data_IF_646877901414
#
_entry.id   IF_646877901414
#
_cell.length_a   1.000
_cell.length_b   1.000
_cell.length_c   1.000
_cell.angle_alpha   90.00
_cell.angle_beta   90.00
_cell.angle_gamma   90.00
#
_symmetry.space_group_name_H-M   'P 1'
#
loop_
_entity.id
_entity.type
_entity.pdbx_description
1 polymer ?
#
# COMPACT_ATOMS: atom_id res chain seq x y z
N UNK A 1 -3.20 3.35 -15.79
CA UNK A 1 -4.07 2.08 -14.82
C UNK A 1 -3.30 2.83 -13.43
N UNK A 2 -4.50 2.35 -12.96
CA UNK A 2 -4.88 3.36 -11.35
C UNK A 2 -5.45 2.32 -10.23
N UNK A 3 -5.03 1.55 -9.92
CA UNK A 3 -4.59 0.56 -9.20
C UNK A 3 -4.77 1.08 -7.04
N UNK A 4 -5.99 0.45 -6.23
CA UNK A 4 -5.90 0.46 -5.20
C UNK A 4 -5.52 -0.75 -4.52
N UNK A 5 -4.17 -0.92 -3.64
CA UNK A 5 -3.92 -2.11 -2.70
C UNK A 5 -4.59 -1.98 -1.52
N UNK A 6 -5.93 -2.96 -1.60
CA UNK A 6 -6.32 -2.90 0.04
C UNK A 6 -5.96 -3.92 1.21
N UNK A 7 -5.79 -3.86 2.40
CA UNK A 7 -5.15 -4.54 3.13
C UNK A 7 -5.00 -4.53 4.41
N UNK A 8 -4.98 -4.93 5.51
CA UNK A 8 -4.65 -4.38 6.81
C UNK A 8 -2.94 -4.69 6.86
N UNK A 9 -2.88 -3.65 8.01
CA UNK A 9 -1.38 -3.07 8.17
C UNK A 9 -0.68 -4.55 8.30
N UNK A 10 0.08 -4.91 8.08
CA UNK A 10 1.14 -5.71 7.67
C UNK A 10 0.60 -7.27 6.62
N UNK A 11 0.10 -6.73 5.86
CA UNK A 11 -0.48 -7.07 5.16
C UNK A 11 0.75 -7.23 3.58
N UNK A 12 1.43 -6.67 3.61
CA UNK A 12 2.76 -6.55 2.68
C UNK A 12 2.03 -5.53 1.16
N UNK A 13 1.30 -4.59 1.72
CA UNK A 13 0.88 -3.69 0.27
C UNK A 13 1.88 -2.93 0.13
N UNK A 14 2.70 -2.50 1.05
CA UNK A 14 3.96 -1.42 0.48
C UNK A 14 4.75 -2.44 -0.47
N UNK A 15 5.55 -3.52 0.11
CA UNK A 15 5.95 -4.78 -0.58
C UNK A 15 5.64 -4.60 -2.03
N UNK A 16 4.22 -5.21 -1.83
CA UNK A 16 3.46 -5.40 -3.24
C UNK A 16 3.71 -4.05 -4.62
N UNK A 17 3.70 -2.68 -3.79
CA UNK A 17 3.34 -1.43 -4.57
C UNK A 17 4.80 -1.37 -5.09
N UNK A 18 5.09 -1.50 -4.33
CA UNK A 18 7.22 -1.44 -5.21
C UNK A 18 7.50 -2.20 -6.17
N UNK A 19 7.01 -3.50 -6.09
CA UNK A 19 7.02 -4.34 -7.38
C UNK A 19 6.14 -3.98 -8.30
N UNK A 20 5.03 -3.68 -7.86
CA UNK A 20 4.05 -3.53 -9.07
C UNK A 20 4.40 -2.37 -9.96
N UNK A 21 4.16 -1.55 -9.21
CA UNK A 21 5.34 -0.21 -9.77
C UNK A 21 6.55 -0.10 -10.52
N UNK A 22 7.45 -1.04 -10.23
CA UNK A 22 8.29 -1.50 -11.31
C UNK A 22 7.50 -2.12 -12.45
N UNK A 23 7.20 -3.19 -12.21
CA UNK A 23 6.99 -4.17 -13.39
C UNK A 23 5.67 -3.62 -14.00
N UNK A 24 4.87 -2.16 -13.79
CA UNK A 24 3.93 -2.05 -14.91
C UNK A 24 3.86 -0.29 -14.86
N UNK A 25 5.66 0.31 -14.58
CA UNK A 25 5.86 1.50 -14.98
C UNK A 25 4.67 2.68 -14.23
N UNK A 26 4.33 1.99 -13.41
CA UNK A 26 3.84 2.94 -12.07
C UNK A 26 4.03 3.93 -11.30
N UNK A 27 3.49 4.90 -10.56
CA UNK A 27 4.02 5.74 -9.52
C UNK A 27 3.81 5.29 -8.12
N UNK A 28 4.30 5.02 -7.10
CA UNK A 28 3.40 4.92 -5.96
C UNK A 28 3.10 6.00 -4.92
N UNK A 29 2.12 5.54 -4.56
CA UNK A 29 1.69 6.80 -3.93
C UNK A 29 0.79 5.80 -2.49
N UNK A 30 2.21 6.34 -1.88
CA UNK A 30 1.43 5.45 -0.15
C UNK A 30 1.07 7.14 0.89
N UNK A 31 -0.44 6.95 1.42
CA UNK A 31 -0.96 7.87 2.15
C UNK A 31 0.12 8.27 2.93
N UNK A 32 0.36 7.36 3.77
CA UNK A 32 1.38 7.44 4.98
C UNK A 32 2.41 8.46 4.73
N UNK A 33 3.07 8.13 3.54
CA UNK A 33 4.17 9.28 3.01
C UNK A 33 4.17 10.64 2.72
N UNK A 34 2.68 10.81 2.27
CA UNK A 34 2.41 12.16 1.73
C UNK A 34 1.71 12.53 3.43
N UNK A 35 1.88 12.15 4.55
CA UNK A 35 1.69 12.81 5.28
C UNK A 35 3.12 13.21 6.35
N UNK A 36 3.65 12.26 5.83
CA UNK A 36 5.07 12.38 6.90
C UNK A 36 5.52 13.64 6.25
N UNK A 37 5.91 13.38 4.75
CA UNK A 37 6.16 14.63 3.98
C UNK A 37 5.70 15.87 4.47
N UNK A 38 3.87 16.15 4.83
CA UNK A 38 3.58 17.48 5.09
C UNK A 38 3.81 17.37 6.42
N UNK A 39 4.50 16.35 7.27
CA UNK A 39 5.01 16.87 8.28
C UNK A 39 5.82 17.61 8.49
N UNK A 40 7.06 17.04 8.02
CA UNK A 40 8.68 17.44 7.58
C UNK A 40 8.61 18.94 7.21
N UNK A 41 7.70 19.02 6.43
CA UNK A 41 7.41 20.14 5.60
C UNK A 41 6.72 21.23 6.09
N UNK A 42 6.03 20.80 7.41
CA UNK A 42 4.97 21.74 8.65
C UNK A 42 3.77 22.39 7.71
N UNK A 43 3.33 21.90 6.57
CA UNK A 43 2.08 22.06 5.76
C UNK A 43 0.64 22.23 6.53
N UNK A 44 -0.32 23.59 6.56
CA UNK A 44 -1.12 23.46 7.18
C UNK A 44 -1.81 22.52 7.73
N UNK A 45 -2.21 21.46 6.34
CA UNK A 45 -2.98 19.90 6.43
C UNK A 45 -2.06 19.17 7.18
N UNK A 46 -0.81 18.73 7.12
CA UNK A 46 -0.19 18.36 7.39
C UNK A 46 -0.29 17.99 8.94
N UNK A 47 -0.12 19.35 9.64
CA UNK A 47 -0.03 19.97 11.04
C UNK A 47 -1.45 19.22 11.41
N UNK A 48 -2.60 19.27 10.99
CA UNK A 48 -3.47 18.74 10.99
C UNK A 48 -3.69 17.64 11.02
N UNK A 49 -3.08 17.04 10.16
CA UNK A 49 -3.37 15.55 10.06
C UNK A 49 -2.55 14.83 11.29
N UNK A 50 -1.47 15.92 11.71
CA UNK A 50 -0.56 15.04 12.36
C UNK A 50 -0.94 14.11 13.83
N UNK A 51 -2.11 15.43 14.32
CA UNK A 51 -2.68 15.09 15.90
C UNK A 51 -3.85 14.31 15.80
N UNK A 52 -4.06 13.60 14.24
CA UNK A 52 -4.77 12.31 14.60
C UNK A 52 -3.44 11.11 14.46
N UNK A 53 -2.75 11.17 13.20
CA UNK A 53 -1.40 10.19 13.28
C UNK A 53 -0.81 9.39 14.52
N UNK A 54 -0.64 10.71 15.32
CA UNK A 54 -0.03 10.49 16.83
C UNK A 54 -1.19 9.89 18.02
N UNK A 55 -2.42 9.91 17.66
CA UNK A 55 -3.17 9.09 18.20
C UNK A 55 -3.25 7.98 17.87
N UNK A 56 -2.84 7.38 16.73
CA UNK A 56 -3.05 6.21 16.18
C UNK A 56 -4.80 6.54 15.15
N UNK A 57 -5.54 7.41 15.00
CA UNK A 57 -6.52 7.52 14.13
C UNK A 57 -6.73 7.90 13.00
N UNK A 58 -8.14 7.52 12.09
CA UNK A 58 -8.25 8.18 10.94
C UNK A 58 -8.14 9.30 10.84
N UNK A 59 -7.45 10.12 9.79
CA UNK A 59 -7.11 11.49 9.42
C UNK A 59 -8.35 11.34 8.93
N UNK A 60 -9.20 12.68 9.34
CA UNK A 60 -10.74 13.15 8.63
C UNK A 60 -10.51 12.84 6.87
N UNK A 61 -11.62 12.55 6.10
CA UNK A 61 -11.49 12.04 5.25
C UNK A 61 -11.34 13.44 4.07
N UNK A 62 -11.82 14.88 4.19
CA UNK A 62 -12.06 16.00 3.57
C UNK A 62 -10.33 16.25 3.84
N UNK A 63 -9.41 16.04 4.47
CA UNK A 63 -7.62 16.49 4.76
C UNK A 63 -7.03 15.41 3.81
N UNK A 64 -7.52 13.68 3.88
CA UNK A 64 -6.85 12.81 3.09
C UNK A 64 -7.09 12.63 1.66
N UNK A 65 -8.35 12.96 1.56
CA UNK A 65 -8.85 13.00 -0.08
C UNK A 65 -8.14 14.33 -0.77
N UNK A 66 -7.95 15.45 0.22
CA UNK A 66 -7.42 16.76 -0.84
C UNK A 66 -6.12 16.56 -0.68
N UNK A 67 -5.20 15.98 -0.03
CA UNK A 67 -3.95 16.05 -0.32
C UNK A 67 -3.35 14.84 -1.57
N UNK A 68 -4.79 13.54 -1.32
CA UNK A 68 -4.15 12.31 -2.54
C UNK A 68 -4.59 13.55 -3.75
N UNK A 69 -5.66 13.80 -3.61
CA UNK A 69 -6.58 14.81 -5.35
C UNK A 69 -5.19 15.35 -5.61
N UNK A 70 -4.80 16.50 -4.64
CA UNK A 70 -3.33 17.17 -5.09
C UNK A 70 -2.38 16.57 -5.91
N UNK A 71 -1.92 15.61 -4.97
CA UNK A 71 -0.82 14.46 -5.68
C UNK A 71 -0.87 13.93 -7.19
N UNK A 72 -2.23 13.60 -6.99
CA UNK A 72 -2.61 13.17 -8.17
C UNK A 72 -2.49 13.93 -9.69
N UNK A 73 -3.35 15.07 -9.18
CA UNK A 73 -2.91 16.03 -10.52
C UNK A 73 -1.46 16.38 -11.06
N UNK A 74 -0.12 16.14 -10.04
CA UNK A 74 0.84 16.18 -10.30
C UNK A 74 0.92 15.22 -11.83
N UNK A 75 1.86 15.97 -12.85
CA UNK A 75 1.85 15.43 -14.22
C UNK A 75 2.93 14.08 -14.20
N UNK A 76 3.53 13.84 -12.87
CA UNK A 76 4.40 12.50 -12.18
C UNK A 76 3.75 11.65 -12.52
N UNK A 77 2.25 11.39 -11.88
CA UNK A 77 1.31 10.58 -11.76
C UNK A 77 0.28 10.38 -13.21
N UNK A 78 0.64 11.15 -14.12
CA UNK A 78 -0.35 11.02 -15.19
C UNK A 78 -0.46 9.38 -16.00
N UNK A 79 0.94 9.19 -16.06
CA UNK A 79 1.00 7.23 -16.55
C UNK A 79 0.07 6.70 -15.71
N UNK A 80 -0.04 6.47 -14.51
CA UNK A 80 -1.11 6.00 -13.22
C UNK A 80 -0.44 5.89 -12.20
N UNK A 81 -1.24 5.23 -11.09
CA UNK A 81 -0.68 5.15 -9.58
C UNK A 81 -0.87 3.71 -9.07
N UNK A 82 0.11 3.35 -8.44
CA UNK A 82 -0.62 2.28 -7.22
C UNK A 82 -0.72 3.30 -6.01
N UNK A 83 -1.85 3.23 -5.36
CA UNK A 83 -2.54 3.24 -4.07
C UNK A 83 -2.32 2.83 -2.91
N UNK A 84 -1.72 3.09 -2.12
CA UNK A 84 -1.25 2.04 -0.84
C UNK A 84 -1.72 3.15 0.49
N UNK A 85 -2.88 2.27 1.22
CA UNK A 85 -3.00 2.64 2.54
C UNK A 85 -4.13 4.14 2.32
N UNK A 86 -4.76 4.06 0.82
CA UNK A 86 -5.90 4.72 0.83
C UNK A 86 -6.67 4.28 -0.68
N UNK A 87 -8.15 4.05 -0.86
CA UNK A 87 -8.92 4.90 0.62
C UNK A 87 -8.63 4.40 1.47
N UNK A 88 -9.31 4.31 3.17
CA UNK A 88 -9.76 3.58 4.07
C UNK A 88 -11.44 3.55 4.29
N UNK A 89 -11.96 4.79 3.35
CA UNK A 89 -13.53 4.46 4.11
C UNK A 89 -14.36 4.48 2.38
N UNK A 90 -15.64 3.81 2.63
CA UNK A 90 -16.15 4.67 1.32
C UNK A 90 -16.67 5.92 0.81
N UNK A 91 -16.67 7.25 2.03
CA UNK A 91 -16.51 7.95 1.45
C UNK A 91 -15.14 8.77 0.84
N UNK A 92 -14.16 7.77 1.19
CA UNK A 92 -12.61 8.30 0.77
C UNK A 92 -13.14 7.25 -0.69
N UNK A 93 -13.65 6.66 -1.00
CA UNK A 93 -13.55 5.86 -1.80
C UNK A 93 -14.10 6.61 -3.29
N UNK A 94 -15.12 7.07 -3.01
CA UNK A 94 -16.33 7.73 -3.63
C UNK A 94 -15.91 8.99 -3.99
N UNK A 95 -15.61 10.08 -3.23
CA UNK A 95 -14.28 10.92 -3.41
C UNK A 95 -13.12 10.89 -3.96
N UNK A 96 -12.61 9.81 -4.21
CA UNK A 96 -11.71 9.45 -5.19
C UNK A 96 -12.17 9.22 -6.30
N UNK A 97 -13.45 8.31 -6.51
CA UNK A 97 -13.55 8.17 -7.72
C UNK A 97 -14.57 9.46 -8.39
N UNK A 98 -14.99 10.37 -7.72
CA UNK A 98 -15.38 11.29 -8.27
C UNK A 98 -13.86 12.40 -8.63
N UNK A 99 -13.09 12.29 -7.94
CA UNK A 99 -11.85 13.02 -8.38
C UNK A 99 -11.14 13.03 -9.55
N UNK A 100 -11.00 11.63 -9.66
CA UNK A 100 -10.29 10.89 -10.74
C UNK A 100 -11.33 10.97 -11.71
N UNK A 101 -12.60 10.88 -12.22
CA UNK A 101 -13.34 11.23 -13.33
C UNK A 101 -13.36 12.72 -13.69
N UNK A 102 -13.05 13.91 -13.09
CA UNK A 102 -12.93 14.94 -13.27
C UNK A 102 -11.59 15.42 -13.83
N UNK A 103 -10.60 14.39 -13.77
CA UNK A 103 -9.24 14.15 -14.46
C UNK A 103 -9.11 13.52 -15.62
N UNK A 104 -10.26 12.75 -15.49
CA UNK A 104 -10.44 11.95 -16.69
C UNK A 104 -10.31 10.53 -17.08
N UNK A 105 -10.11 10.50 -15.38
CA UNK A 105 -9.44 9.48 -15.06
C UNK A 105 -10.46 8.36 -14.26
N UNK A 106 -9.94 7.14 -13.98
CA UNK A 106 -10.99 5.71 -13.40
C UNK A 106 -9.82 5.08 -12.05
N UNK A 107 -10.34 4.17 -10.97
CA UNK A 107 -9.74 3.12 -10.65
C UNK A 107 -10.14 1.92 -11.40
N UNK A 108 -9.27 1.36 -11.93
CA UNK A 108 -9.09 -0.05 -13.05
C UNK A 108 -9.43 -1.33 -12.45
N UNK A 109 -8.41 -1.06 -10.85
CA UNK A 109 -8.52 -2.28 -10.03
C UNK A 109 -8.20 -2.04 -8.68
N UNK A 110 -9.37 -2.65 -7.58
CA UNK A 110 -8.72 -3.16 -6.09
C UNK A 110 -8.21 -4.19 -5.90
N UNK A 111 -7.30 -3.89 -5.49
CA UNK A 111 -6.04 -5.57 -4.84
C UNK A 111 -6.10 -5.87 -3.57
N UNK A 112 -6.93 -6.87 -3.07
CA UNK A 112 -6.92 -7.47 -1.40
C UNK A 112 -6.09 -8.08 -0.97
N UNK A 113 -5.21 -8.13 -1.05
CA UNK A 113 -4.13 -8.62 -0.08
C UNK A 113 -5.18 -9.55 1.36
N UNK A 114 -5.17 -10.57 1.32
CA UNK A 114 -5.94 -11.46 2.29
C UNK A 114 -4.98 -12.23 3.36
N UNK A 115 -4.89 -11.57 4.77
CA UNK A 115 -4.08 -12.22 5.52
C UNK A 115 -4.44 -12.29 6.77
N UNK A 116 -4.62 -13.23 7.03
CA UNK A 116 -4.82 -13.84 8.40
C UNK A 116 -4.52 -12.98 9.59
N UNK A 117 -5.49 -12.56 10.54
CA UNK A 117 -5.45 -11.57 11.81
C UNK A 117 -4.32 -11.58 12.55
N UNK A 118 -4.15 -13.07 12.86
CA UNK A 118 -3.39 -14.00 13.93
C UNK A 118 -1.34 -13.22 12.88
N UNK A 119 -1.63 -13.84 11.99
CA UNK A 119 -0.07 -13.84 11.10
C UNK A 119 0.05 -12.51 10.82
N UNK A 120 -1.12 -11.14 10.79
CA UNK A 120 -0.84 -9.87 10.73
C UNK A 120 -0.14 -9.35 11.84
N UNK A 121 -0.69 -9.97 13.18
CA UNK A 121 -0.09 -9.24 14.86
C UNK A 121 1.61 -10.26 14.82
N UNK A 122 1.76 -11.08 14.38
CA UNK A 122 3.22 -11.34 13.97
C UNK A 122 4.04 -11.13 13.37
N UNK A 123 3.75 -10.46 11.85
CA UNK A 123 3.97 -9.56 11.27
C UNK A 123 4.37 -8.53 11.71
N UNK A 124 3.46 -7.48 12.82
CA UNK A 124 3.61 -6.41 12.95
C UNK A 124 4.83 -5.41 14.02
N UNK A 125 4.14 -7.12 14.70
CA UNK A 125 5.80 -7.58 16.22
C UNK A 125 6.88 -7.70 15.42
N UNK A 126 7.43 -8.10 14.34
CA UNK A 126 8.75 -8.63 14.42
C UNK A 126 9.30 -7.21 13.14
N UNK A 127 8.42 -6.61 12.66
CA UNK A 127 8.35 -5.77 11.91
C UNK A 127 9.72 -4.64 12.37
N UNK A 128 10.56 -4.18 11.30
CA UNK A 128 11.91 -3.18 11.78
C UNK A 128 11.68 -2.25 10.48
N UNK A 129 12.21 -0.79 10.21
CA UNK A 129 12.43 -0.36 8.68
C UNK A 129 13.75 0.45 8.72
N UNK A 130 14.18 0.84 7.87
CA UNK A 130 15.57 1.49 8.09
C UNK A 130 14.63 3.01 7.64
N UNK A 131 15.74 3.91 8.69
CA UNK A 131 15.52 5.68 8.87
C UNK A 131 15.42 6.19 7.57
N UNK A 132 16.91 5.86 6.78
CA UNK A 132 16.61 6.56 5.04
C UNK A 132 15.90 5.97 4.09
N UNK A 133 15.36 5.37 3.77
CA UNK A 133 14.76 4.89 2.87
C UNK A 133 13.09 3.46 3.23
N UNK A 134 13.03 3.57 4.29
CA UNK A 134 12.05 2.50 4.78
C UNK A 134 12.09 1.14 4.15
N UNK A 135 13.46 0.69 3.70
CA UNK A 135 13.56 -0.87 3.62
C UNK A 135 12.61 -1.52 4.83
N UNK A 136 11.93 -2.61 4.21
CA UNK A 136 11.59 -3.23 5.61
C UNK A 136 12.13 -4.68 6.10
N UNK A 137 12.35 -5.19 7.24
CA UNK A 137 12.79 -6.32 8.00
C UNK A 137 11.68 -6.83 8.54
N UNK A 138 11.83 -8.26 8.99
CA UNK A 138 11.11 -9.12 9.78
C UNK A 138 11.46 -9.81 10.52
N UNK A 139 12.05 -9.49 11.47
CA UNK A 139 12.50 -10.91 12.95
C UNK A 139 11.28 -11.24 13.13
N UNK A 140 11.59 -12.88 13.08
CA UNK A 140 12.95 -13.90 12.37
C UNK A 140 12.73 -13.82 10.83
N UNK A 141 11.49 -13.65 10.40
CA UNK A 141 11.56 -14.65 8.69
C UNK A 141 12.50 -13.57 7.86
N UNK A 142 12.75 -12.14 8.33
CA UNK A 142 13.78 -11.82 7.01
C UNK A 142 14.85 -10.88 7.88
N UNK A 143 15.86 -11.24 8.92
CA UNK A 143 16.80 -10.33 9.54
C UNK A 143 17.38 -9.46 8.72
N UNK A 144 17.96 -8.29 9.40
CA UNK A 144 19.38 -7.91 8.40
C UNK A 144 20.50 -8.75 8.56
N UNK A 145 21.32 -8.71 7.76
CA UNK A 145 22.46 -9.38 7.81
C UNK A 145 23.46 -8.64 9.31
N UNK A 146 23.31 -8.03 9.76
CA UNK A 146 23.71 -7.15 10.97
C UNK A 146 22.69 -6.75 11.83
N UNK A 147 22.48 -6.91 12.77
CA UNK A 147 21.70 -6.72 13.68
C UNK A 147 21.41 -5.03 14.01
N UNK A 148 20.23 -4.62 13.48
CA UNK A 148 20.16 -2.94 13.93
C UNK A 148 20.48 -2.41 12.50
N UNK A 149 21.20 -2.79 11.27
CA UNK A 149 21.38 -2.00 10.37
C UNK A 149 20.94 -2.23 8.80
N UNK A 150 20.19 -1.90 7.51
CA UNK A 150 20.21 -1.76 6.58
C UNK A 150 20.84 -2.53 5.50
N UNK A 151 20.47 -3.68 5.07
CA UNK A 151 21.49 -4.01 4.48
C UNK A 151 21.91 -3.51 2.87
N UNK A 152 21.09 -2.46 2.64
CA UNK A 152 20.64 -1.89 1.43
C UNK A 152 21.15 -0.46 1.51
N UNK A 153 20.96 0.54 2.05
CA UNK A 153 21.90 1.78 2.76
C UNK A 153 22.51 1.73 3.60
N UNK A 154 22.68 0.53 4.90
CA UNK A 154 23.57 1.07 5.55
C UNK A 154 23.18 1.92 6.99
N UNK A 155 21.75 2.44 6.61
CA UNK A 155 21.11 3.49 8.06
C UNK A 155 20.59 2.10 9.09
N UNK A 156 20.41 3.19 10.43
CA UNK A 156 19.81 2.32 11.56
C UNK A 156 18.89 1.80 11.56
N UNK A 157 18.37 0.34 11.72
CA UNK A 157 16.59 -0.06 11.80
C UNK A 157 16.14 0.45 12.79
N UNK A 158 14.79 1.02 12.81
CA UNK A 158 13.59 1.08 14.29
C UNK A 158 12.32 0.18 13.66
N UNK A 159 11.48 0.44 14.84
CA UNK A 159 10.08 -0.47 15.24
C UNK A 159 9.67 1.28 15.16
N UNK A 160 8.49 1.26 14.59
CA UNK A 160 7.41 2.27 14.19
C UNK A 160 6.72 2.19 15.83
N UNK A 161 6.23 3.43 16.43
CA UNK A 161 5.98 3.36 17.57
C UNK A 161 4.05 2.88 17.75
N UNK A 162 4.01 2.88 16.21
CA UNK A 162 2.38 2.43 15.60
C UNK A 162 2.30 1.32 15.49
N UNK A 163 3.37 0.42 15.49
CA UNK A 163 3.65 -1.16 15.33
C UNK A 163 3.77 -2.09 16.43
N UNK A 164 3.40 -1.80 17.58
CA UNK A 164 3.79 -2.15 19.09
C UNK A 164 2.28 -1.51 19.96
N UNK A 165 2.22 -2.84 21.04
CA UNK A 165 1.54 -2.85 21.67
C UNK A 165 -0.20 -2.32 21.27
N UNK A 166 -0.86 -1.40 21.82
CA UNK A 166 -2.57 -1.36 21.59
C UNK A 166 -2.55 -0.55 19.88
N UNK A 167 -1.41 0.24 20.09
CA UNK A 167 -1.80 0.78 18.83
C UNK A 167 -1.95 -0.27 17.53
N UNK A 168 -1.38 -1.41 17.50
CA UNK A 168 -1.19 -2.43 16.61
C UNK A 168 -2.71 -2.86 16.32
N UNK A 169 -3.40 -3.10 17.78
CA UNK A 169 -4.68 -3.94 17.70
C UNK A 169 -5.76 -2.58 17.40
N UNK A 170 -5.97 -1.49 17.76
CA UNK A 170 -6.48 -0.31 17.40
C UNK A 170 -6.30 -0.55 15.74
N UNK A 171 -5.40 -0.35 15.05
CA UNK A 171 -5.46 -0.22 13.55
C UNK A 171 -5.24 -1.42 12.82
N UNK A 172 -5.97 -2.90 13.30
CA UNK A 172 -6.58 -3.75 13.21
C UNK A 172 -8.04 -3.99 12.86
N UNK A 173 -8.23 -3.35 13.87
CA UNK A 173 -10.17 -3.30 14.69
C UNK A 173 -10.42 -2.39 13.94
N UNK A 174 -10.04 -0.99 13.25
CA UNK A 174 -10.68 0.10 12.86
C UNK A 174 -10.78 -1.22 11.11
N UNK A 175 -9.45 -1.49 10.36
CA UNK A 175 -9.33 -2.28 9.47
C UNK A 175 -10.70 -2.44 8.75
N UNK A 176 -10.62 -3.87 9.99
CA UNK A 176 -11.77 -5.12 10.43
C UNK A 176 -12.72 -4.53 10.48
N UNK A 177 -13.16 -3.76 10.72
CA UNK A 177 -14.75 -2.79 11.11
C UNK A 177 -15.17 -1.70 10.09
N UNK A 178 -14.11 -1.09 9.64
CA UNK A 178 -14.53 0.10 8.07
C UNK A 178 -13.49 -0.31 7.20
N UNK A 179 -12.23 -0.43 7.32
CA UNK A 179 -11.69 -0.27 5.53
C UNK A 179 -12.24 -1.85 5.16
N UNK A 180 -12.65 -3.13 5.48
CA UNK A 180 -12.65 -4.19 5.26
C UNK A 180 -14.06 -4.07 4.23
N UNK A 181 -15.36 -2.86 4.58
CA UNK A 181 -16.39 -2.52 3.39
C UNK A 181 -15.82 -1.74 2.01
N UNK A 182 -14.89 -1.79 1.85
CA UNK A 182 -14.15 -1.19 0.51
C UNK A 182 -14.53 -2.34 -0.64
N UNK A 183 -14.18 -3.54 0.24
CA UNK A 183 -14.66 -4.94 -0.64
C UNK A 183 -15.12 -4.83 -1.36
N UNK A 184 -16.46 -4.51 -1.18
CA UNK A 184 -18.05 -4.83 -1.19
C UNK A 184 -18.31 -3.91 -2.26
N UNK A 185 -17.47 -2.50 -2.09
CA UNK A 185 -17.83 -1.31 -3.11
C UNK A 185 -16.81 -1.48 -4.24
N UNK A 186 -15.95 -2.33 -3.75
CA UNK A 186 -15.45 -2.43 -5.31
C UNK A 186 -15.39 -3.93 -6.04
N UNK A 187 -16.19 -4.67 -5.46
CA UNK A 187 -16.97 -5.86 -5.66
C UNK A 187 -18.17 -5.71 -6.95
N UNK A 188 -19.37 -4.51 -6.35
CA UNK A 188 -20.05 -4.21 -7.22
C UNK A 188 -19.86 -3.34 -8.27
N UNK A 189 -18.67 -3.11 -8.59
CA UNK A 189 -18.35 -2.00 -9.98
C UNK A 189 -17.06 -3.14 -10.62
N UNK A 190 -17.12 -4.45 -10.55
CA UNK A 190 -16.84 -5.70 -11.08
C UNK A 190 -14.90 -5.08 -10.93
N UNK A 191 -14.15 -4.30 -10.12
CA UNK A 191 -12.99 -4.39 -9.99
C UNK A 191 -12.04 -4.83 -8.77
N UNK A 192 -12.86 -5.52 -8.11
CA UNK A 192 -12.31 -6.48 -6.73
C UNK A 192 -11.68 -7.41 -7.48
N UNK A 193 -10.37 -7.73 -7.08
CA UNK A 193 -9.53 -8.76 -7.26
C UNK A 193 -9.27 -9.33 -5.71
N UNK A 194 -8.96 -10.98 -5.58
CA UNK A 194 -8.76 -11.18 -4.28
C UNK A 194 -7.24 -12.03 -4.09
N UNK A 195 -6.19 -11.72 -3.77
CA UNK A 195 -4.98 -12.35 -3.26
C UNK A 195 -4.67 -12.91 -2.28
N UNK A 196 -4.13 -14.04 -1.54
CA UNK A 196 -3.62 -14.85 -0.70
C UNK A 196 -2.62 -14.01 -0.59
N UNK A 197 -2.43 -12.97 0.59
CA UNK A 197 -0.86 -12.45 0.95
C UNK A 197 -0.52 -13.04 2.66
N UNK A 198 -0.86 -14.36 2.22
CA UNK A 198 0.07 -15.06 3.51
C UNK A 198 1.02 -16.24 2.18
N UNK A 199 1.79 -15.72 1.62
CA UNK A 199 2.46 -16.34 0.52
C UNK A 199 4.18 -15.74 0.75
N UNK A 200 5.18 -16.32 -0.18
CA UNK A 200 5.87 -15.53 -0.65
C UNK A 200 5.90 -14.56 -1.44
N UNK A 201 6.48 -13.38 -1.13
CA UNK A 201 6.40 -12.17 -2.04
C UNK A 201 6.27 -12.18 -3.43
N UNK A 202 7.20 -13.20 -4.05
CA UNK A 202 7.33 -13.40 -5.50
C UNK A 202 6.31 -14.20 -6.05
N UNK A 203 5.08 -14.92 -4.89
CA UNK A 203 4.21 -15.78 -5.77
C UNK A 203 2.77 -14.28 -5.32
N UNK A 204 2.76 -13.80 -4.34
CA UNK A 204 1.59 -12.76 -4.52
C UNK A 204 1.86 -11.83 -5.83
N UNK A 205 2.83 -11.14 -5.96
CA UNK A 205 3.16 -10.35 -7.08
C UNK A 205 2.74 -11.41 -8.13
N UNK A 206 3.11 -12.52 -8.68
CA UNK A 206 2.26 -13.16 -9.71
C UNK A 206 1.13 -13.74 -9.75
N UNK A 207 0.36 -13.86 -8.79
CA UNK A 207 -0.76 -13.90 -8.70
C UNK A 207 -1.71 -12.65 -9.02
N UNK A 208 -1.21 -11.34 -8.53
CA UNK A 208 -1.16 -9.99 -8.36
C UNK A 208 -1.47 -9.98 -10.07
N UNK A 209 -0.27 -10.19 -10.61
CA UNK A 209 0.02 -9.62 -12.29
C UNK A 209 -0.97 -10.16 -13.25
N UNK A 210 -0.85 -12.12 -13.22
CA UNK A 210 -2.10 -13.06 -13.40
C UNK A 210 -3.37 -12.14 -13.89
N UNK A 211 -3.89 -12.24 -12.57
CA UNK A 211 -5.33 -11.89 -12.18
C UNK A 211 -5.41 -9.80 -13.12
N UNK A 212 -4.75 -9.04 -12.84
CA UNK A 212 -4.71 -8.06 -13.56
C UNK A 212 -4.88 -8.28 -15.11
N UNK A 213 -4.39 -9.32 -15.48
CA UNK A 213 -4.18 -9.68 -16.97
C UNK A 213 -5.12 -9.89 -16.96
N UNK A 214 -6.07 -10.73 -16.45
CA UNK A 214 -7.32 -11.59 -16.83
C UNK A 214 -8.35 -10.38 -16.77
N UNK A 215 -8.36 -9.57 -15.60
CA UNK A 215 -9.66 -8.51 -15.55
C UNK A 215 -9.36 -7.39 -16.51
N UNK A 216 -7.79 -7.29 -17.29
CA UNK A 216 -7.91 -6.16 -18.07
C UNK A 216 -7.52 -6.78 -19.58
N UNK A 217 -8.49 -7.95 -19.87
CA UNK A 217 -8.63 -8.84 -21.42
C UNK A 217 -7.06 -8.29 -21.96
N UNK A 218 -6.25 -8.76 -20.95
CA UNK A 218 -4.79 -9.09 -21.85
C UNK A 218 -4.66 -10.30 -21.99
N UNK A 219 -4.31 -11.03 -23.26
CA UNK A 219 -3.49 -12.25 -23.60
C UNK A 219 -2.44 -12.57 -23.30
N UNK A 220 -1.76 -13.41 -22.43
CA UNK A 220 -0.41 -13.68 -21.68
C UNK A 220 0.97 -13.91 -23.16
N UNK A 221 -0.02 -13.60 -24.22
CA UNK A 221 1.03 -13.40 -25.33
C UNK A 221 1.40 -11.93 -25.69
N UNK A 222 0.80 -10.54 -24.66
CA UNK A 222 0.60 -9.43 -25.89
C UNK A 222 2.37 -9.15 -25.42
N UNK A 223 2.58 -8.04 -26.05
CA UNK A 223 4.18 -7.35 -26.28
C UNK A 223 4.63 -6.78 -24.72
N UNK A 224 3.05 -6.43 -24.35
CA UNK A 224 3.05 -5.43 -22.77
C UNK A 224 3.71 -6.32 -21.41
N UNK A 225 4.21 -8.24 -21.69
CA UNK A 225 4.49 -8.87 -20.82
C UNK A 225 6.00 -8.17 -20.17
N UNK A 226 5.46 -7.57 -18.59
CA UNK A 226 6.95 -7.69 -18.19
C UNK A 226 7.76 -9.03 -18.10
N UNK A 227 8.54 -9.03 -18.97
CA UNK A 227 9.70 -10.47 -19.24
C UNK A 227 10.59 -10.45 -17.39
N UNK A 228 9.67 -10.54 -16.82
CA UNK A 228 10.04 -11.01 -15.31
C UNK A 228 11.22 -12.55 -15.51
N UNK A 229 12.46 -12.13 -15.54
CA UNK A 229 13.56 -12.93 -15.69
C UNK A 229 13.79 -13.25 -13.83
N UNK A 230 12.60 -14.21 -13.25
CA UNK A 230 12.88 -14.98 -12.05
C UNK A 230 14.42 -15.47 -12.26
N UNK A 231 15.77 -14.50 -11.79
CA UNK A 231 16.93 -14.62 -11.35
C UNK A 231 16.61 -15.77 -10.09
N UNK A 232 16.58 -17.08 -10.34
CA UNK A 232 16.49 -17.89 -9.49
C UNK A 232 18.19 -17.43 -8.74
N UNK A 233 18.11 -16.81 -7.94
CA UNK A 233 19.23 -17.04 -6.79
C UNK A 233 19.12 -18.28 -6.08
N UNK A 234 19.17 -19.54 -6.44
CA UNK A 234 19.95 -20.85 -6.19
C UNK A 234 21.81 -20.55 -5.80
N UNK A 235 21.90 -19.98 -4.78
CA UNK A 235 23.68 -20.44 -4.52
C UNK A 235 23.57 -19.57 -2.67
#
# INVERSE_FOLDING_TARGET
MNIVLIGAQGSGKGTQAGLLTEALGLRHLASGDLFRQAFDEQTSLGMRAKTYVDRGELVPDEITVAMVLQRLGDPAYASGVVLDGFPRTIAQAQALDRGLHRMGRRIDIAAYLDVPREELLARLSGRYICRAAQHVYHQPARPPKVCGICDVDGSELYQRSDDAGEAVQKRLDIFFGETIHLLDYYQMQDKLIRTNGNQYVEQVLAELLDEFHHQMGYNKHSRYWPRFSLRSNCG
#
